data_IF_238917390250
#
_entry.id   IF_238917390250
#
_cell.length_a   1.000
_cell.length_b   1.000
_cell.length_c   1.000
_cell.angle_alpha   90.00
_cell.angle_beta   90.00
_cell.angle_gamma   90.00
#
_symmetry.space_group_name_H-M   'P 1'
#
loop_
_entity.id
_entity.type
_entity.pdbx_description
1 polymer ?
#
# COMPACT_ATOMS: atom_id res chain seq x y z
N UNK A 1 30.80 16.91 31.13
CA UNK A 1 31.36 15.50 31.63
C UNK A 1 33.16 15.26 31.16
N UNK A 2 33.76 14.91 32.88
CA UNK A 2 35.17 15.10 32.62
C UNK A 2 35.29 13.46 31.81
N UNK A 3 36.36 13.25 30.97
CA UNK A 3 37.01 12.33 30.36
C UNK A 3 37.51 11.24 31.67
N UNK A 4 36.99 9.72 31.43
CA UNK A 4 37.84 8.79 32.19
C UNK A 4 39.06 9.06 31.85
N UNK A 5 39.92 9.10 31.10
CA UNK A 5 41.09 8.78 31.06
C UNK A 5 42.37 9.72 30.63
N UNK A 6 41.61 11.29 30.27
CA UNK A 6 42.74 12.32 30.58
C UNK A 6 41.94 13.14 31.31
N UNK A 7 40.83 13.13 32.54
CA UNK A 7 40.19 13.88 32.88
C UNK A 7 39.60 15.28 32.39
N UNK A 8 40.16 15.80 31.00
CA UNK A 8 39.53 17.31 30.81
C UNK A 8 37.97 17.14 30.69
N UNK A 9 37.51 18.40 31.01
CA UNK A 9 36.47 18.61 30.79
C UNK A 9 35.95 18.79 29.78
N UNK A 10 34.74 17.92 28.99
CA UNK A 10 34.06 17.81 27.65
C UNK A 10 32.82 18.53 27.62
N UNK A 11 32.26 19.03 26.45
CA UNK A 11 30.58 19.58 26.56
C UNK A 11 30.11 17.81 27.15
N UNK A 12 28.90 18.79 27.22
CA UNK A 12 27.73 16.95 27.59
C UNK A 12 27.43 16.07 26.24
N UNK A 13 27.68 16.90 25.02
CA UNK A 13 27.10 15.86 23.86
C UNK A 13 28.07 15.67 23.18
N UNK A 14 29.64 15.87 23.71
CA UNK A 14 30.63 15.07 22.82
C UNK A 14 30.82 13.63 22.53
N UNK A 15 30.89 13.32 21.62
CA UNK A 15 31.19 12.16 21.16
C UNK A 15 32.25 11.49 21.43
N UNK A 16 33.15 12.25 21.51
CA UNK A 16 34.87 12.19 21.68
C UNK A 16 35.84 13.06 22.46
N UNK A 17 36.60 12.29 23.22
CA UNK A 17 37.33 13.77 24.01
C UNK A 17 38.41 14.35 22.97
N UNK A 18 38.21 15.73 23.55
CA UNK A 18 39.39 16.86 22.34
C UNK A 18 40.40 16.82 22.63
N UNK A 19 41.06 16.02 23.85
CA UNK A 19 42.53 16.19 23.88
C UNK A 19 43.40 14.61 23.99
N UNK A 20 42.53 13.54 24.18
CA UNK A 20 42.59 12.42 23.80
C UNK A 20 42.23 11.48 23.09
N UNK A 21 41.83 11.89 22.05
CA UNK A 21 40.30 11.34 21.03
C UNK A 21 39.46 9.79 21.54
N UNK A 22 39.16 10.02 23.08
CA UNK A 22 38.70 8.48 23.42
C UNK A 22 36.99 9.06 22.95
N UNK A 23 36.70 7.69 22.70
CA UNK A 23 35.07 8.16 22.14
C UNK A 23 34.77 7.61 23.03
N UNK A 24 33.45 8.51 23.63
CA UNK A 24 32.03 8.49 24.25
C UNK A 24 31.21 6.89 23.77
N UNK A 25 30.60 6.21 24.24
CA UNK A 25 29.40 5.46 23.85
C UNK A 25 28.64 6.25 23.48
N UNK A 26 28.22 5.91 22.07
CA UNK A 26 26.94 6.66 22.00
C UNK A 26 25.78 6.72 22.73
N UNK A 27 24.69 7.76 23.36
CA UNK A 27 23.59 7.49 24.12
C UNK A 27 22.83 6.35 23.47
N UNK A 28 22.13 4.99 24.38
CA UNK A 28 21.41 4.44 23.78
C UNK A 28 20.32 4.72 22.77
N UNK A 29 19.85 5.37 22.05
CA UNK A 29 19.33 5.21 20.65
C UNK A 29 17.98 4.53 21.58
N UNK A 30 17.06 5.73 22.39
CA UNK A 30 15.82 5.05 22.48
C UNK A 30 14.99 5.00 20.80
N UNK A 31 14.62 3.93 20.33
CA UNK A 31 13.61 3.67 19.27
C UNK A 31 12.90 4.94 18.70
N UNK A 32 12.49 6.05 18.35
CA UNK A 32 11.63 6.56 18.49
C UNK A 32 10.59 5.50 17.49
N UNK A 33 9.34 5.78 18.30
CA UNK A 33 8.56 4.55 17.79
C UNK A 33 7.41 5.99 17.72
N UNK A 34 7.46 6.07 16.44
CA UNK A 34 6.53 6.64 15.48
C UNK A 34 5.15 6.21 15.45
N UNK A 35 4.77 6.18 16.74
CA UNK A 35 3.01 6.06 16.03
C UNK A 35 2.63 7.25 15.38
N UNK A 36 2.87 7.18 14.30
CA UNK A 36 2.18 8.19 13.50
C UNK A 36 0.78 7.80 13.21
N UNK A 37 0.22 9.13 13.73
CA UNK A 37 -1.55 8.74 13.97
C UNK A 37 -2.22 8.48 12.27
N UNK A 38 -1.71 8.85 11.43
CA UNK A 38 -2.11 8.30 10.33
C UNK A 38 -1.80 6.55 9.97
N UNK A 39 -0.87 5.91 10.99
CA UNK A 39 -0.57 4.51 11.14
C UNK A 39 -1.58 3.59 11.28
N UNK A 40 -2.55 4.06 12.28
CA UNK A 40 -3.33 3.66 12.84
C UNK A 40 -4.78 3.63 11.72
N UNK A 41 -5.49 4.43 11.29
CA UNK A 41 -6.26 4.71 9.84
C UNK A 41 -5.91 3.99 9.01
N UNK A 42 -4.65 4.26 8.61
CA UNK A 42 -3.73 3.60 7.47
C UNK A 42 -4.18 1.59 7.81
N UNK A 43 -3.23 1.58 8.98
CA UNK A 43 -3.51 -0.08 9.17
C UNK A 43 -4.41 -0.92 9.48
N UNK A 44 -5.46 -0.29 9.54
CA UNK A 44 -7.40 -0.46 9.48
C UNK A 44 -7.88 -0.60 7.75
N UNK A 45 -7.56 -0.20 7.50
CA UNK A 45 -7.95 0.30 6.00
C UNK A 45 -6.94 -0.88 5.45
N UNK A 46 -5.71 -0.82 5.26
CA UNK A 46 -4.81 -1.55 4.83
C UNK A 46 -4.74 -3.22 4.95
N UNK A 47 -5.11 -3.61 5.98
CA UNK A 47 -5.79 -4.98 6.39
C UNK A 47 -7.24 -5.38 5.68
N UNK A 48 -7.85 -4.30 6.11
CA UNK A 48 -9.65 -4.04 5.52
C UNK A 48 -9.30 -3.89 4.13
N UNK A 49 -9.11 -3.34 3.33
CA UNK A 49 -8.88 -3.14 1.91
C UNK A 49 -8.52 -4.65 0.95
N UNK A 50 -7.69 -5.56 1.73
CA UNK A 50 -7.16 -6.61 0.41
C UNK A 50 -8.03 -7.87 0.79
N UNK A 51 -9.25 -7.98 2.18
CA UNK A 51 -9.85 -8.55 1.96
C UNK A 51 -11.10 -8.25 1.38
N UNK A 52 -11.70 -6.81 1.58
CA UNK A 52 -12.44 -6.25 0.88
C UNK A 52 -12.59 -6.27 -0.61
N UNK A 53 -11.21 -6.00 -1.29
CA UNK A 53 -11.72 -6.38 -2.57
C UNK A 53 -11.56 -7.62 -2.70
N UNK A 54 -11.08 -8.61 -1.74
CA UNK A 54 -11.18 -10.24 -2.43
C UNK A 54 -12.90 -10.85 -2.18
N UNK A 55 -13.84 -9.86 -1.39
CA UNK A 55 -14.90 -10.01 -0.99
C UNK A 55 -15.94 -9.58 -2.18
N UNK A 56 -15.52 -8.35 -2.73
CA UNK A 56 -16.31 -7.46 -4.23
C UNK A 56 -15.79 -8.46 -5.41
N UNK A 57 -14.60 -8.82 -5.30
CA UNK A 57 -14.12 -10.19 -6.80
C UNK A 57 -15.07 -11.21 -7.08
N UNK A 58 -15.57 -11.89 -5.33
CA UNK A 58 -16.42 -13.07 -5.60
C UNK A 58 -17.79 -12.55 -6.42
N UNK A 59 -18.32 -11.67 -5.26
CA UNK A 59 -19.52 -10.72 -5.26
C UNK A 59 -19.52 -10.33 -6.62
N UNK A 60 -18.92 -9.66 -7.44
CA UNK A 60 -19.02 -9.09 -8.50
C UNK A 60 -19.05 -9.98 -9.48
N UNK A 61 -18.19 -11.21 -9.45
CA UNK A 61 -18.17 -12.46 -10.42
C UNK A 61 -19.44 -13.41 -10.32
N UNK A 62 -20.13 -13.26 -9.14
CA UNK A 62 -21.45 -13.81 -9.37
C UNK A 62 -22.36 -13.19 -9.77
N UNK A 63 -22.24 -11.55 -9.88
CA UNK A 63 -23.26 -10.50 -10.34
C UNK A 63 -23.16 -10.57 -11.70
N UNK A 64 -22.20 -10.24 -12.18
CA UNK A 64 -22.04 -10.59 -13.88
C UNK A 64 -22.16 -11.89 -14.20
N UNK A 65 -21.62 -12.74 -13.49
CA UNK A 65 -22.01 -14.49 -14.21
C UNK A 65 -23.70 -14.47 -14.48
N UNK A 66 -24.26 -14.27 -13.10
CA UNK A 66 -25.83 -14.28 -13.08
C UNK A 66 -26.47 -13.04 -14.55
N UNK A 67 -25.97 -11.69 -14.22
CA UNK A 67 -26.53 -11.04 -15.29
C UNK A 67 -26.71 -11.57 -16.80
N UNK A 68 -25.18 -12.45 -17.05
CA UNK A 68 -24.63 -12.92 -18.51
C UNK A 68 -25.64 -14.12 -18.57
N UNK A 69 -26.34 -14.99 -17.97
CA UNK A 69 -26.87 -16.06 -18.16
C UNK A 69 -28.21 -15.54 -17.99
N UNK A 70 -29.11 -14.47 -17.58
CA UNK A 70 -30.19 -13.76 -17.43
C UNK A 70 -30.24 -13.28 -18.56
N UNK A 71 -29.33 -12.79 -19.24
CA UNK A 71 -29.30 -12.05 -20.95
C UNK A 71 -29.08 -13.27 -21.68
N UNK A 72 -28.91 -14.38 -21.51
CA UNK A 72 -28.63 -15.46 -22.59
C UNK A 72 -30.35 -15.83 -22.67
N UNK A 73 -30.75 -16.30 -21.06
CA UNK A 73 -32.05 -16.96 -20.87
C UNK A 73 -33.33 -15.74 -21.53
N UNK A 74 -33.32 -15.00 -21.02
CA UNK A 74 -34.19 -13.51 -21.60
C UNK A 74 -33.66 -12.75 -22.96
N UNK A 75 -33.62 -13.22 -23.66
CA UNK A 75 -33.01 -12.51 -25.32
C UNK A 75 -33.91 -10.97 -25.49
N UNK A 76 -35.40 -10.75 -24.77
CA UNK A 76 -35.98 -10.23 -25.29
C UNK A 76 -35.78 -8.69 -24.33
N UNK A 77 -35.13 -9.05 -23.48
CA UNK A 77 -34.56 -7.97 -22.18
C UNK A 77 -33.27 -6.62 -23.02
N UNK A 78 -32.81 -7.34 -24.14
CA UNK A 78 -31.95 -6.63 -24.43
C UNK A 78 -32.55 -5.19 -25.53
N UNK A 79 -32.74 -4.80 -25.11
CA UNK A 79 -33.60 -3.45 -25.55
C UNK A 79 -32.82 -2.71 -26.98
N UNK A 80 -33.03 -3.50 -27.87
CA UNK A 80 -32.44 -2.89 -28.95
C UNK A 80 -32.13 -3.66 -30.65
N UNK A 81 -32.32 -4.95 -29.82
CA UNK A 81 -31.87 -6.15 -30.88
C UNK A 81 -32.93 -7.21 -30.81
N UNK A 82 -34.23 -6.61 -31.63
CA UNK A 82 -35.13 -7.08 -31.37
C UNK A 82 -35.50 -7.90 -32.72
N UNK A 83 -34.71 -7.37 -33.71
CA UNK A 83 -34.71 -8.36 -35.27
C UNK A 83 -33.66 -9.49 -35.31
N UNK A 84 -32.76 -9.83 -34.84
CA UNK A 84 -31.49 -10.75 -34.46
C UNK A 84 -31.47 -11.71 -33.49
N UNK A 85 -32.63 -12.84 -33.23
CA UNK A 85 -32.57 -13.54 -31.94
C UNK A 85 -30.90 -14.47 -31.47
N UNK A 86 -30.11 -14.44 -32.60
CA UNK A 86 -29.02 -14.71 -32.74
C UNK A 86 -27.65 -14.12 -32.04
N UNK A 87 -27.87 -13.09 -32.56
CA UNK A 87 -27.05 -11.85 -32.38
C UNK A 87 -27.06 -11.05 -30.47
N UNK A 88 -28.37 -11.46 -30.02
CA UNK A 88 -28.63 -10.87 -28.62
C UNK A 88 -27.95 -12.30 -27.87
N UNK A 89 -27.55 -13.82 -28.51
CA UNK A 89 -27.44 -14.61 -27.14
C UNK A 89 -26.17 -14.59 -27.57
N UNK A 90 -25.21 -14.17 -28.32
CA UNK A 90 -24.13 -13.54 -28.54
C UNK A 90 -23.82 -12.85 -27.34
N UNK A 91 -24.35 -11.39 -27.56
CA UNK A 91 -24.20 -10.70 -26.36
C UNK A 91 -24.17 -10.84 -24.77
N UNK A 92 -25.23 -11.93 -24.69
CA UNK A 92 -25.22 -12.63 -23.20
C UNK A 92 -23.66 -12.83 -22.91
N UNK A 93 -23.08 -14.04 -24.18
CA UNK A 93 -21.56 -14.73 -23.94
C UNK A 93 -20.62 -13.62 -23.99
N UNK A 94 -20.73 -12.58 -24.65
CA UNK A 94 -19.36 -11.37 -24.31
C UNK A 94 -19.61 -10.97 -23.17
N UNK A 95 -20.70 -10.52 -22.75
CA UNK A 95 -20.81 -10.16 -21.34
C UNK A 95 -20.51 -11.28 -20.28
N UNK A 96 -20.35 -12.35 -20.49
CA UNK A 96 -19.90 -13.60 -19.21
C UNK A 96 -18.47 -13.23 -19.67
N UNK A 97 -17.65 -13.28 -20.97
CA UNK A 97 -16.60 -13.60 -20.95
C UNK A 97 -15.45 -12.27 -20.78
N UNK A 98 -16.38 -11.37 -21.60
CA UNK A 98 -15.54 -10.12 -21.52
C UNK A 98 -16.52 -8.76 -20.04
N UNK A 99 -17.04 -9.27 -19.63
CA UNK A 99 -17.40 -8.62 -18.40
C UNK A 99 -16.74 -9.26 -17.32
N UNK A 100 -16.36 -10.69 -16.96
CA UNK A 100 -15.71 -11.37 -16.25
C UNK A 100 -13.68 -10.90 -16.36
N UNK A 101 -13.72 -11.00 -17.88
CA UNK A 101 -12.08 -10.36 -17.98
C UNK A 101 -12.20 -8.95 -17.33
N UNK A 102 -12.43 -7.87 -17.49
CA UNK A 102 -12.60 -6.44 -17.26
C UNK A 102 -12.73 -5.97 -15.72
N UNK A 103 -14.02 -7.10 -15.21
CA UNK A 103 -13.86 -7.31 -14.02
C UNK A 103 -12.76 -7.74 -12.88
N UNK A 104 -12.50 -8.59 -13.36
CA UNK A 104 -10.72 -9.41 -13.11
C UNK A 104 -9.47 -8.30 -13.34
N UNK A 105 -9.55 -7.19 -14.54
CA UNK A 105 -8.71 -6.58 -14.85
C UNK A 105 -8.46 -5.42 -13.66
N UNK A 106 -9.90 -5.24 -13.55
CA UNK A 106 -10.51 -3.91 -12.48
C UNK A 106 -9.85 -4.71 -10.93
N UNK A 107 -10.15 -5.68 -10.42
CA UNK A 107 -10.24 -6.07 -9.43
C UNK A 107 -8.34 -6.05 -9.20
N UNK A 108 -7.89 -6.69 -9.91
CA UNK A 108 -6.28 -7.09 -10.16
C UNK A 108 -5.50 -5.68 -9.76
N UNK A 109 -5.98 -4.81 -11.23
CA UNK A 109 -5.39 -3.11 -10.81
C UNK A 109 -5.89 -2.84 -9.42
N UNK A 110 -7.22 -2.60 -8.83
CA UNK A 110 -7.26 -2.23 -7.42
C UNK A 110 -6.16 -2.52 -6.51
N UNK A 111 -5.92 -3.61 -6.39
CA UNK A 111 -5.14 -4.53 -5.51
C UNK A 111 -3.83 -3.99 -5.79
N UNK A 112 -3.26 -3.57 -6.97
CA UNK A 112 -2.27 -3.40 -7.68
C UNK A 112 -1.95 -1.83 -7.06
N UNK A 113 -3.01 -1.20 -6.86
CA UNK A 113 -2.85 0.03 -6.57
C UNK A 113 -2.69 0.52 -5.22
N UNK A 114 -3.20 -0.48 -4.55
CA UNK A 114 -3.16 -0.17 -3.07
C UNK A 114 -1.86 -0.86 -2.54
N UNK A 115 -1.23 -1.39 -3.02
CA UNK A 115 0.26 -1.73 -2.66
C UNK A 115 1.01 -1.33 -3.16
N UNK A 116 0.91 -0.41 -4.48
CA UNK A 116 2.12 0.87 -4.60
C UNK A 116 2.22 1.77 -4.34
N UNK A 117 1.09 2.06 -3.63
CA UNK A 117 0.90 3.35 -2.33
C UNK A 117 2.01 3.17 -1.37
N UNK A 118 1.73 1.78 -1.20
CA UNK A 118 2.28 1.26 0.89
C UNK A 118 3.91 1.39 0.22
N UNK A 119 4.26 1.24 -0.82
CA UNK A 119 5.54 0.53 -1.23
C UNK A 119 6.13 2.39 -1.57
N UNK A 120 5.22 2.88 -2.10
CA UNK A 120 6.05 4.93 -2.02
C UNK A 120 5.88 5.12 -0.58
N UNK A 121 4.93 4.92 -0.20
CA UNK A 121 5.33 5.45 1.81
C UNK A 121 6.18 4.72 2.43
N UNK A 122 6.45 3.79 2.31
CA UNK A 122 8.11 3.35 2.90
C UNK A 122 9.07 3.68 2.09
N UNK A 123 9.33 4.29 1.03
CA UNK A 123 10.45 4.48 0.50
C UNK A 123 10.70 6.00 0.57
N UNK A 124 9.39 6.80 0.81
CA UNK A 124 9.66 8.49 1.25
C UNK A 124 10.18 8.61 2.51
N UNK A 125 9.46 7.83 3.83
CA UNK A 125 10.04 7.11 5.05
C UNK A 125 11.42 7.50 4.99
N UNK A 126 11.49 5.72 4.57
CA UNK A 126 13.38 5.69 4.46
C UNK A 126 14.67 6.78 4.24
N UNK A 127 13.67 7.22 2.91
CA UNK A 127 14.41 8.23 2.18
C UNK A 127 14.89 9.50 3.28
N UNK A 128 13.53 10.00 3.90
CA UNK A 128 13.32 10.95 5.03
C UNK A 128 14.92 10.48 6.22
N UNK A 129 14.52 9.46 6.65
CA UNK A 129 15.20 8.83 7.47
C UNK A 129 17.06 8.94 7.32
N UNK A 130 17.41 8.46 6.12
CA UNK A 130 18.52 8.87 5.57
C UNK A 130 19.28 10.29 5.67
N UNK A 131 18.14 11.16 5.03
CA UNK A 131 18.38 12.96 5.06
C UNK A 131 18.79 13.45 6.31
N UNK A 132 18.09 12.48 7.19
CA UNK A 132 18.26 13.22 8.81
C UNK A 132 19.28 12.29 9.12
N UNK A 133 19.63 11.18 8.95
CA UNK A 133 21.28 10.46 9.31
C UNK A 133 22.30 11.70 8.86
N UNK A 134 22.51 12.02 7.51
CA UNK A 134 23.10 12.94 6.97
C UNK A 134 24.07 14.08 7.63
N UNK A 135 22.80 15.09 7.60
CA UNK A 135 23.00 15.86 8.40
C UNK A 135 23.63 15.94 9.64
N UNK A 136 22.98 14.72 10.48
CA UNK A 136 23.79 13.96 11.92
C UNK A 136 25.32 14.52 11.52
N UNK A 137 25.68 13.45 10.37
CA UNK A 137 27.28 13.95 10.39
C UNK A 137 27.96 14.61 9.41
N UNK A 138 27.71 15.95 9.15
CA UNK A 138 28.16 16.61 8.97
C UNK A 138 28.12 17.86 10.46
N UNK A 139 28.39 18.25 11.46
CA UNK A 139 28.79 19.35 12.55
C UNK A 139 30.11 19.92 12.04
#
# INVERSE_FOLDING_TARGET
MKCPECLTENDASATKCSMCGHSFAPPPVRPVVYTSFYGGYFAFRELVTPHLIKTIYIVGACFITAAGIWAILSPETLVGYGEYPILSRFGGIMVLLVGNLVWRMACEAAILLFSLHEILVSLDNRARALMLRDQAHHP
#
